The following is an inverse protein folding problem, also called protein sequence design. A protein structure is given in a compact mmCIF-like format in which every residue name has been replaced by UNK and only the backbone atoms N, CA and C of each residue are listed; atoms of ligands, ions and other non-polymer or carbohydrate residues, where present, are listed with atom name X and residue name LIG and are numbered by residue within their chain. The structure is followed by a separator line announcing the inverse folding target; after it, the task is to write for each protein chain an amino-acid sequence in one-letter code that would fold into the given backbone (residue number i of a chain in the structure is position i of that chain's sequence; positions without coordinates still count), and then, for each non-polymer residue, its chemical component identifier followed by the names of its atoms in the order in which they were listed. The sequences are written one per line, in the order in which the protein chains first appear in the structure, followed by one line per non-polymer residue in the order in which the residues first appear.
data_IF_567331405811
#
_entry.id   IF_567331405811
#
_cell.length_a   1.000
_cell.length_b   1.000
_cell.length_c   1.000
_cell.angle_alpha   90.00
_cell.angle_beta   90.00
_cell.angle_gamma   90.00
#
_symmetry.space_group_name_H-M   'P 1'
#
loop_
_entity.id
_entity.type
_entity.pdbx_description
1 polymer ?
#
# COMPACT_ATOMS: atom_id res chain seq x y z
N UNK A 1 24.75 14.60 7.23
CA UNK A 1 23.50 13.40 6.90
C UNK A 1 23.13 13.18 8.52
N UNK A 2 21.66 12.79 7.90
CA UNK A 2 21.08 12.47 9.89
C UNK A 2 21.44 11.27 9.65
N UNK A 3 21.59 10.59 11.21
CA UNK A 3 22.44 9.41 12.01
C UNK A 3 21.32 8.75 11.69
N UNK A 4 20.11 8.78 11.48
CA UNK A 4 19.53 7.56 10.64
C UNK A 4 19.63 6.60 9.30
N UNK A 5 19.41 7.84 8.17
CA UNK A 5 19.91 7.79 7.00
C UNK A 5 21.03 6.81 6.60
N UNK A 6 22.27 7.89 7.53
CA UNK A 6 23.84 7.31 7.77
C UNK A 6 23.80 5.53 8.06
N UNK A 7 22.82 5.50 9.09
CA UNK A 7 22.59 3.76 9.48
C UNK A 7 21.78 3.05 8.45
N UNK A 8 20.89 3.38 7.80
CA UNK A 8 20.54 2.98 6.70
C UNK A 8 21.20 2.32 5.26
N UNK A 9 21.60 3.65 4.86
CA UNK A 9 22.99 3.05 3.84
C UNK A 9 24.00 2.35 4.15
N UNK A 10 24.22 2.25 5.62
CA UNK A 10 25.23 0.91 5.87
C UNK A 10 24.70 -0.25 5.91
N UNK A 11 23.43 -0.12 6.44
CA UNK A 11 23.13 -1.62 6.28
C UNK A 11 22.86 -2.66 5.15
N UNK A 12 23.07 -4.00 5.89
CA UNK A 12 22.94 -5.44 4.17
C UNK A 12 21.59 -5.34 3.46
N UNK A 13 21.46 -5.22 2.87
CA UNK A 13 20.19 -5.27 2.41
C UNK A 13 19.17 -6.51 2.19
N UNK A 14 18.07 -6.12 3.03
CA UNK A 14 16.82 -7.57 2.79
C UNK A 14 16.96 -8.08 1.54
N UNK A 15 17.03 -9.90 2.07
CA UNK A 15 16.41 -10.35 1.00
C UNK A 15 15.16 -10.20 0.02
N UNK A 16 15.04 -10.83 -0.97
CA UNK A 16 14.26 -10.39 -2.12
C UNK A 16 13.14 -11.29 -1.54
N UNK A 17 13.21 -12.00 -0.96
CA UNK A 17 12.21 -12.55 -0.18
C UNK A 17 11.14 -12.24 0.99
N UNK A 18 12.00 -11.51 1.29
CA UNK A 18 11.42 -10.56 2.72
C UNK A 18 10.39 -9.84 1.82
N UNK A 19 9.14 -9.30 2.99
CA UNK A 19 8.39 -8.19 2.83
C UNK A 19 9.00 -6.95 3.33
N UNK A 20 9.38 -6.03 2.31
CA UNK A 20 9.58 -4.43 3.00
C UNK A 20 8.83 -4.03 4.08
N UNK A 21 7.43 -4.23 3.89
CA UNK A 21 6.64 -3.59 4.77
C UNK A 21 7.11 -4.14 6.15
N UNK A 22 7.36 -5.68 6.23
CA UNK A 22 7.44 -5.90 7.26
C UNK A 22 8.64 -5.33 8.10
N UNK A 23 9.54 -5.42 7.52
CA UNK A 23 11.49 -4.77 7.51
C UNK A 23 10.80 -3.48 8.52
N UNK A 24 9.88 -2.59 7.95
CA UNK A 24 9.63 -1.35 8.65
C UNK A 24 9.14 -1.18 9.71
N UNK A 25 8.07 -2.15 9.60
CA UNK A 25 7.51 -2.11 11.02
C UNK A 25 8.06 -2.51 12.11
N UNK A 26 9.34 -3.42 11.90
CA UNK A 26 10.14 -3.67 12.94
C UNK A 26 10.96 -2.20 13.69
N UNK A 27 11.15 -1.80 12.32
CA UNK A 27 12.01 -0.37 12.87
C UNK A 27 11.13 0.81 13.26
N UNK A 28 9.37 0.66 13.75
CA UNK A 28 8.71 1.52 13.47
C UNK A 28 9.31 2.92 14.53
N UNK A 29 10.03 3.26 15.39
CA UNK A 29 10.35 4.47 15.93
C UNK A 29 11.09 4.78 15.13
N UNK A 30 11.65 4.73 13.93
CA UNK A 30 12.40 5.44 12.95
C UNK A 30 11.76 6.34 12.03
N UNK A 31 12.04 7.92 12.36
CA UNK A 31 11.18 8.67 11.00
C UNK A 31 11.71 8.24 10.19
N UNK A 32 12.64 7.49 9.17
CA UNK A 32 12.40 6.71 8.02
C UNK A 32 11.91 5.76 8.11
N UNK A 33 11.43 4.96 8.58
CA UNK A 33 10.40 3.82 8.72
C UNK A 33 8.85 4.82 8.20
N UNK A 34 8.40 5.82 8.46
CA UNK A 34 7.11 6.82 8.54
C UNK A 34 7.05 7.55 6.80
N UNK A 35 8.56 7.74 6.23
CA UNK A 35 8.98 8.00 4.87
C UNK A 35 8.72 6.09 4.18
N UNK A 36 9.18 5.61 4.30
CA UNK A 36 9.65 4.42 3.71
C UNK A 36 7.90 3.62 3.60
N UNK A 37 7.28 3.33 4.52
CA UNK A 37 6.45 2.84 4.54
C UNK A 37 5.14 3.81 3.05
N UNK A 38 5.29 4.87 3.49
CA UNK A 38 4.15 6.00 2.86
C UNK A 38 4.56 5.80 1.41
N UNK A 39 6.06 5.93 0.87
CA UNK A 39 6.45 5.36 -0.45
C UNK A 39 5.93 4.74 -0.67
N UNK A 40 6.31 2.65 -0.20
CA UNK A 40 6.07 1.67 -0.55
C UNK A 40 4.39 1.37 -0.80
N UNK A 41 3.50 2.14 0.01
CA UNK A 41 2.83 2.20 -0.39
C UNK A 41 2.03 2.63 -1.44
N UNK A 42 2.23 3.33 -2.17
CA UNK A 42 1.95 4.00 -3.16
C UNK A 42 1.75 2.94 -4.67
N UNK A 43 0.57 2.62 -4.86
CA UNK A 43 0.05 1.75 -5.94
C UNK A 43 0.77 2.43 -7.27
N UNK A 44 1.76 1.67 -8.11
CA UNK A 44 2.36 2.12 -8.99
C UNK A 44 1.55 1.76 -10.21
N UNK A 45 0.47 1.09 -10.31
CA UNK A 45 -0.11 0.70 -11.36
C UNK A 45 -1.45 1.99 -11.47
N UNK A 46 -1.06 2.25 -12.89
CA UNK A 46 -2.02 3.16 -13.85
C UNK A 46 -3.53 2.20 -13.86
N UNK A 47 -4.19 2.72 -13.55
CA UNK A 47 -5.80 1.75 -13.61
C UNK A 47 -6.27 1.97 -15.14
N UNK A 48 -6.47 0.39 -15.34
CA UNK A 48 -7.32 -0.03 -16.87
C UNK A 48 -8.27 -0.57 -16.59
N UNK A 49 -9.15 0.10 -15.76
CA UNK A 49 -11.19 -0.58 -15.66
C UNK A 49 -11.91 0.63 -16.48
N UNK A 50 -11.97 1.55 -17.14
CA UNK A 50 -12.95 2.83 -17.61
C UNK A 50 -13.62 2.35 -19.15
N UNK A 51 -13.63 1.41 -19.53
CA UNK A 51 -13.32 0.87 -20.85
C UNK A 51 -14.71 0.13 -21.50
N UNK A 52 -15.56 0.05 -20.43
CA UNK A 52 -16.99 -1.38 -21.46
C UNK A 52 -18.29 -0.18 -20.36
N UNK A 53 -18.80 0.41 -21.80
CA UNK A 53 -19.47 0.89 -22.11
C UNK A 53 -20.98 0.13 -22.40
N UNK A 54 -21.36 -0.64 -21.30
CA UNK A 54 -22.79 -1.12 -21.37
C UNK A 54 -23.24 -1.74 -19.92
N UNK A 55 -22.38 -0.97 -18.67
CA UNK A 55 -23.42 -1.50 -17.28
C UNK A 55 -22.94 0.12 -16.83
N UNK A 56 -23.91 1.48 -17.24
CA UNK A 56 -24.04 2.72 -16.78
C UNK A 56 -24.32 2.90 -15.11
N UNK A 57 -23.18 1.98 -14.20
CA UNK A 57 -23.24 2.18 -12.87
C UNK A 57 -22.70 4.12 -12.82
N UNK A 58 -23.03 4.96 -12.35
CA UNK A 58 -22.47 6.19 -11.69
C UNK A 58 -21.42 6.21 -11.07
N UNK A 59 -20.10 7.07 -11.01
CA UNK A 59 -19.03 6.98 -10.60
C UNK A 59 -19.42 6.92 -9.17
N UNK A 60 -20.07 7.07 -8.64
CA UNK A 60 -20.38 7.39 -7.42
C UNK A 60 -21.04 5.53 -6.98
N UNK A 61 -21.79 5.09 -7.57
CA UNK A 61 -22.13 3.42 -7.30
C UNK A 61 -20.87 2.64 -7.88
N UNK A 62 -19.94 2.66 -8.29
CA UNK A 62 -19.03 2.46 -9.21
C UNK A 62 -17.65 2.15 -7.86
N UNK A 63 -17.57 3.68 -6.78
CA UNK A 63 -16.75 4.05 -6.17
C UNK A 63 -17.54 2.82 -4.76
N UNK A 64 -18.43 3.13 -4.57
CA UNK A 64 -19.37 2.22 -3.23
C UNK A 64 -18.85 0.91 -3.68
N UNK A 65 -19.40 0.00 -4.76
CA UNK A 65 -19.11 -1.22 -4.78
C UNK A 65 -17.65 -1.65 -5.14
N UNK A 66 -16.73 -0.76 -5.18
CA UNK A 66 -15.24 -0.82 -5.09
C UNK A 66 -15.14 -1.30 -3.57
N UNK A 67 -15.52 0.29 -2.92
CA UNK A 67 -15.18 -0.09 -1.36
C UNK A 67 -16.00 -1.38 -1.03
N UNK A 68 -17.05 -1.46 -1.53
CA UNK A 68 -17.48 -2.94 -0.49
C UNK A 68 -17.12 -4.24 -0.72
N UNK A 69 -16.52 -4.49 -2.18
CA UNK A 69 -15.40 -5.69 -2.25
C UNK A 69 -13.91 -5.62 -2.11
N UNK A 70 -13.49 -4.22 -1.20
CA UNK A 70 -12.32 -4.29 -0.45
C UNK A 70 -12.59 -4.85 1.00
N UNK A 71 -14.19 -5.44 1.32
CA UNK A 71 -14.46 -5.73 2.80
C UNK A 71 -14.27 -7.23 2.92
N UNK A 72 -13.60 -7.52 3.78
CA UNK A 72 -13.76 -9.05 4.13
C UNK A 72 -15.26 -9.18 4.09
N UNK A 73 -15.16 -10.75 4.20
CA UNK A 73 -16.84 -11.37 4.39
C UNK A 73 -17.26 -11.38 5.71
N UNK A 74 -16.14 -11.82 6.71
CA UNK A 74 -16.64 -10.98 8.03
C UNK A 74 -16.89 -9.88 8.54
N UNK A 75 -16.91 -9.10 7.49
CA UNK A 75 -17.53 -7.49 8.06
C UNK A 75 -18.88 -7.52 7.63
N UNK A 76 -19.47 -8.23 6.90
CA UNK A 76 -20.90 -8.89 6.76
C UNK A 76 -21.21 -9.80 7.54
N UNK A 77 -21.96 -8.60 8.66
CA UNK A 77 -22.78 -9.76 9.11
C UNK A 77 -23.56 -10.86 8.89
N UNK A 78 -23.52 -11.82 7.73
CA UNK A 78 -23.85 -12.67 7.01
C UNK A 78 -24.31 -13.96 8.31
#
# INVERSE_FOLDING_TARGET
MPEELRYYLHEPPISRNQDPLEFWKFHSSSRLADLAIRYLTIIATSGLITSRNRSRLTSKHFQELLFLNLLPISYWNL
#
